data_IF_708228386078
#
_entry.id   IF_708228386078
#
_cell.length_a   1.000
_cell.length_b   1.000
_cell.length_c   1.000
_cell.angle_alpha   90.00
_cell.angle_beta   90.00
_cell.angle_gamma   90.00
#
_symmetry.space_group_name_H-M   'P 1'
#
loop_
_entity.id
_entity.type
_entity.pdbx_description
1 polymer ?
#
# COMPACT_ATOMS: atom_id res chain seq x y z
N UNK A 1 -55.99 31.93 -3.81
CA UNK A 1 -55.10 32.03 -2.46
C UNK A 1 -54.01 30.67 -3.02
N UNK A 2 -53.05 31.10 -3.60
CA UNK A 2 -51.96 29.97 -4.09
C UNK A 2 -50.89 29.67 -2.37
N UNK A 3 -50.81 28.77 -2.87
CA UNK A 3 -49.65 28.07 -1.65
C UNK A 3 -47.83 28.97 -1.51
N UNK A 4 -47.71 29.12 -0.44
CA UNK A 4 -46.01 29.62 -0.02
C UNK A 4 -45.60 28.37 0.35
N UNK A 5 -44.19 27.71 -0.77
CA UNK A 5 -43.43 26.37 0.38
C UNK A 5 -42.61 27.16 1.30
N UNK A 6 -41.74 26.23 2.18
CA UNK A 6 -40.45 26.26 2.56
C UNK A 6 -39.94 24.89 4.03
N UNK A 7 -39.82 24.20 3.73
CA UNK A 7 -38.62 23.84 4.33
C UNK A 7 -38.12 22.37 3.80
N UNK A 8 -36.78 22.58 3.22
CA UNK A 8 -36.07 21.19 2.60
C UNK A 8 -35.59 20.56 3.64
N UNK A 9 -35.02 19.70 3.88
CA UNK A 9 -33.96 18.72 3.71
C UNK A 9 -33.45 18.75 5.11
N UNK A 10 -33.24 17.85 5.82
CA UNK A 10 -32.57 17.23 7.04
C UNK A 10 -32.49 16.03 6.40
N UNK A 11 -31.48 15.53 5.51
CA UNK A 11 -31.16 14.10 5.74
C UNK A 11 -29.78 14.27 5.50
N UNK A 12 -28.94 13.38 5.51
CA UNK A 12 -26.82 13.67 4.81
C UNK A 12 -26.30 14.47 5.66
N UNK A 13 -25.78 14.84 6.56
CA UNK A 13 -23.95 14.77 7.27
C UNK A 13 -23.69 13.79 8.09
N UNK A 14 -23.43 12.78 7.62
CA UNK A 14 -21.94 12.01 7.76
C UNK A 14 -21.96 10.65 6.62
N UNK A 15 -21.12 11.20 5.38
CA UNK A 15 -20.62 10.25 4.87
C UNK A 15 -19.86 11.14 3.75
N UNK A 16 -18.82 12.05 4.26
CA UNK A 16 -17.90 13.54 2.84
C UNK A 16 -16.93 13.34 3.48
N UNK A 17 -15.87 12.81 4.16
CA UNK A 17 -14.80 12.68 4.76
C UNK A 17 -14.06 11.95 4.03
N UNK A 18 -14.40 10.41 3.29
CA UNK A 18 -13.91 9.30 2.44
C UNK A 18 -13.98 10.13 1.43
N UNK A 19 -14.68 10.24 0.71
CA UNK A 19 -14.72 10.82 -0.65
C UNK A 19 -13.43 12.15 -1.21
N UNK A 20 -13.72 13.22 -0.19
CA UNK A 20 -12.92 14.30 -0.13
C UNK A 20 -11.34 14.11 -0.54
N UNK A 21 -10.68 13.08 0.34
CA UNK A 21 -9.56 12.92 0.47
C UNK A 21 -9.02 11.91 -1.02
N UNK A 22 -9.68 11.39 -1.22
CA UNK A 22 -9.61 10.57 -2.68
C UNK A 22 -9.29 11.63 -3.48
N UNK A 23 -10.06 12.33 -4.11
CA UNK A 23 -9.95 13.62 -5.18
C UNK A 23 -8.64 14.40 -4.36
N UNK A 24 -7.80 14.30 -3.56
CA UNK A 24 -6.60 15.23 -3.53
C UNK A 24 -5.21 14.60 -3.68
N UNK A 25 -5.33 13.37 -3.95
CA UNK A 25 -4.00 12.60 -5.45
C UNK A 25 -4.23 12.66 -6.50
N UNK A 26 -5.14 12.29 -6.53
CA UNK A 26 -5.52 12.22 -8.45
C UNK A 26 -5.61 13.80 -9.15
N UNK A 27 -5.38 14.78 -8.56
CA UNK A 27 -5.42 15.84 -9.31
C UNK A 27 -4.26 16.79 -9.31
N UNK A 28 -3.40 16.25 -8.86
CA UNK A 28 -1.98 16.60 -9.16
C UNK A 28 -1.63 16.87 -10.31
N UNK A 29 -1.73 17.62 -11.53
CA UNK A 29 -1.67 18.21 -12.51
C UNK A 29 0.12 18.56 -12.72
N UNK A 30 0.65 17.87 -13.09
CA UNK A 30 2.26 18.22 -13.67
C UNK A 30 2.22 19.38 -14.49
N UNK A 31 2.29 20.36 -13.91
CA UNK A 31 2.66 21.60 -14.08
C UNK A 31 4.12 21.80 -14.32
N UNK A 32 4.85 22.41 -15.10
CA UNK A 32 6.16 22.73 -14.87
C UNK A 32 6.98 23.39 -14.31
N UNK A 33 6.83 23.26 -12.66
CA UNK A 33 7.52 23.84 -11.86
C UNK A 33 9.04 23.96 -11.97
N UNK A 34 9.50 25.24 -11.72
CA UNK A 34 10.61 25.86 -11.65
C UNK A 34 11.74 24.62 -10.47
N UNK A 35 12.24 23.85 -11.25
CA UNK A 35 12.72 22.91 -9.85
C UNK A 35 13.68 23.40 -8.96
N UNK A 36 12.91 24.28 -7.67
CA UNK A 36 13.55 24.44 -6.39
C UNK A 36 14.04 22.67 -6.27
N UNK A 37 15.17 22.20 -6.33
CA UNK A 37 16.06 20.71 -6.09
C UNK A 37 15.92 21.04 -4.68
N UNK A 38 14.54 20.66 -3.74
CA UNK A 38 14.51 20.08 -2.60
C UNK A 38 14.78 18.72 -2.10
N UNK A 39 15.65 18.29 -1.38
CA UNK A 39 15.64 16.41 -1.35
C UNK A 39 14.54 16.36 -0.42
N UNK A 40 13.50 14.99 -0.68
CA UNK A 40 13.13 14.42 -0.07
C UNK A 40 12.96 12.95 0.53
N UNK A 41 12.88 12.83 1.59
CA UNK A 41 13.28 11.53 2.17
C UNK A 41 11.66 10.49 1.58
N UNK A 42 12.07 9.15 1.09
CA UNK A 42 10.71 8.40 1.36
C UNK A 42 11.43 7.08 1.58
N UNK A 43 11.38 6.81 2.68
CA UNK A 43 12.10 5.62 3.18
C UNK A 43 11.13 4.27 3.85
N UNK A 44 10.71 3.00 3.55
CA UNK A 44 9.91 2.17 4.22
C UNK A 44 11.20 0.98 4.98
N UNK A 45 11.06 0.80 6.11
CA UNK A 45 11.88 -0.99 6.27
C UNK A 45 10.68 -1.37 7.80
N UNK A 46 10.90 -2.51 7.25
CA UNK A 46 9.82 -3.67 7.53
C UNK A 46 10.64 -4.52 7.93
N UNK A 47 10.03 -5.65 8.85
CA UNK A 47 10.53 -6.99 9.32
C UNK A 47 9.43 -7.45 10.06
N UNK A 48 8.94 -8.49 9.18
CA UNK A 48 7.99 -9.08 8.78
C UNK A 48 7.98 -10.59 8.39
N UNK A 49 7.01 -11.55 8.09
CA UNK A 49 6.08 -12.65 7.43
C UNK A 49 5.98 -12.84 6.31
N UNK A 50 6.14 -13.62 5.01
CA UNK A 50 6.20 -13.83 4.46
C UNK A 50 4.31 -14.62 3.87
N UNK A 51 3.83 -13.75 3.77
CA UNK A 51 2.26 -14.39 3.57
C UNK A 51 1.73 -15.50 2.60
N UNK A 52 2.78 -14.99 1.61
CA UNK A 52 2.07 -15.72 -0.19
C UNK A 52 3.74 -15.84 -0.62
N UNK A 53 3.58 -16.94 -1.16
CA UNK A 53 5.15 -17.07 -1.97
C UNK A 53 4.70 -16.25 -3.18
N UNK A 54 6.36 -15.74 -3.35
CA UNK A 54 6.48 -14.67 -4.32
C UNK A 54 6.12 -15.00 -5.40
N UNK A 55 4.90 -14.04 -6.63
CA UNK A 55 4.88 -14.37 -7.62
C UNK A 55 5.63 -13.15 -8.54
N UNK A 56 5.63 -13.82 -9.78
CA UNK A 56 5.89 -12.86 -11.24
C UNK A 56 4.74 -11.89 -11.68
N UNK A 57 5.13 -11.00 -11.89
CA UNK A 57 3.73 -9.85 -12.90
C UNK A 57 4.64 -8.99 -13.20
N UNK A 58 3.69 -8.40 -13.78
CA UNK A 58 4.25 -7.10 -15.09
C UNK A 58 3.98 -7.64 -16.51
N UNK A 59 4.81 -6.48 -17.37
CA UNK A 59 4.92 -7.04 -18.24
C UNK A 59 5.95 -7.36 -19.12
N UNK A 60 6.27 -8.02 -20.12
CA UNK A 60 7.93 -8.51 -20.44
C UNK A 60 8.93 -7.32 -20.37
N UNK A 61 8.38 -6.15 -20.64
CA UNK A 61 8.98 -4.49 -20.60
C UNK A 61 9.06 -4.68 -19.13
N UNK A 62 8.31 -4.42 -18.37
CA UNK A 62 8.98 -4.38 -16.89
C UNK A 62 7.98 -5.50 -15.71
N UNK A 63 9.25 -6.46 -15.85
CA UNK A 63 8.73 -7.57 -14.89
C UNK A 63 8.80 -7.22 -13.33
N UNK A 64 7.85 -7.73 -12.90
CA UNK A 64 8.42 -7.53 -11.48
C UNK A 64 7.90 -8.74 -10.19
N UNK A 65 8.36 -8.90 -9.19
CA UNK A 65 8.24 -9.95 -8.61
C UNK A 65 7.36 -9.31 -7.32
N UNK A 66 5.95 -9.93 -6.64
CA UNK A 66 4.99 -9.27 -5.63
C UNK A 66 5.14 -10.04 -4.55
N UNK A 67 4.99 -9.82 -3.66
CA UNK A 67 4.29 -10.84 -2.75
C UNK A 67 4.03 -9.80 -1.44
N UNK A 68 3.12 -10.98 -0.33
CA UNK A 68 2.83 -10.06 1.30
C UNK A 68 3.43 -10.04 2.63
N UNK A 69 3.89 -9.51 2.87
CA UNK A 69 3.91 -9.45 4.48
C UNK A 69 3.68 -9.31 5.27
N UNK A 70 3.84 -9.72 6.58
CA UNK A 70 2.89 -9.22 7.43
C UNK A 70 3.67 -8.52 8.50
N UNK A 71 3.60 -7.56 9.55
CA UNK A 71 3.87 -6.98 10.38
C UNK A 71 2.34 -7.29 11.34
N UNK A 72 3.24 -7.78 12.46
CA UNK A 72 2.54 -7.65 14.37
C UNK A 72 2.49 -6.40 15.05
N UNK A 73 1.55 -6.03 16.11
CA UNK A 73 2.01 -5.24 17.11
C UNK A 73 0.65 -5.91 17.89
N UNK A 74 1.49 -6.49 19.31
CA UNK A 74 0.97 -7.08 20.48
C UNK A 74 0.70 -5.92 21.58
N UNK A 75 -0.68 -5.69 21.71
CA UNK A 75 -0.77 -4.39 23.09
C UNK A 75 -1.26 -5.71 24.03
N UNK A 76 -1.27 -4.76 25.73
CA UNK A 76 -1.53 -5.94 26.81
C UNK A 76 -2.79 -5.01 26.88
N UNK A 77 -3.98 -5.72 27.29
CA UNK A 77 -4.73 -5.14 28.06
C UNK A 77 -4.86 -4.95 29.56
N UNK A 78 -5.27 -3.58 29.56
CA UNK A 78 -4.82 -3.23 31.43
C UNK A 78 -6.11 -4.81 32.44
N UNK A 79 -7.04 -4.53 31.50
CA UNK A 79 -8.11 -5.38 32.23
C UNK A 79 -7.96 -7.10 32.95
N UNK A 80 -7.54 -7.23 32.00
CA UNK A 80 -7.08 -8.56 32.33
C UNK A 80 -6.09 -9.64 32.04
N UNK A 81 -4.71 -8.88 31.67
CA UNK A 81 -3.47 -9.23 31.20
C UNK A 81 -3.81 -10.68 30.06
N UNK A 82 -4.68 -10.25 29.10
CA UNK A 82 -4.84 -10.61 27.45
C UNK A 82 -3.72 -9.81 26.87
N UNK A 83 -3.23 -10.41 25.74
CA UNK A 83 -2.82 -9.72 24.79
C UNK A 83 -3.76 -9.69 23.44
N UNK A 84 -3.90 -8.44 22.83
CA UNK A 84 -4.72 -8.22 21.46
C UNK A 84 -3.28 -8.08 20.21
N UNK A 85 -3.35 -9.13 19.58
CA UNK A 85 -1.92 -8.84 18.62
C UNK A 85 -2.86 -8.40 16.77
N UNK A 86 -2.90 -6.87 16.55
CA UNK A 86 -3.18 -6.62 14.96
C UNK A 86 -2.44 -7.01 14.08
N UNK A 87 -2.47 -7.28 12.92
CA UNK A 87 -1.72 -7.45 11.71
C UNK A 87 -1.85 -6.80 10.46
N UNK A 88 -0.77 -5.94 10.00
CA UNK A 88 -1.07 -5.05 8.77
C UNK A 88 -0.31 -6.02 7.75
N UNK A 89 -0.91 -5.77 6.66
CA UNK A 89 -0.71 -6.99 5.32
C UNK A 89 -0.10 -6.02 4.50
N UNK A 90 1.63 -5.53 4.38
CA UNK A 90 1.76 -5.02 3.37
C UNK A 90 2.33 -5.51 2.15
N UNK A 91 1.98 -5.18 0.99
CA UNK A 91 1.95 -5.39 -0.44
C UNK A 91 3.95 -4.99 -1.38
N UNK A 92 4.36 -6.10 -1.43
CA UNK A 92 6.05 -5.94 -1.65
C UNK A 92 5.88 -5.59 -3.03
N UNK A 93 6.96 -4.83 -3.71
CA UNK A 93 7.58 -4.94 -5.09
C UNK A 93 8.62 -4.71 -5.72
N UNK A 94 8.94 -5.78 -5.84
CA UNK A 94 10.35 -5.86 -6.73
C UNK A 94 10.68 -6.05 -8.26
N UNK A 95 11.19 -4.64 -8.42
CA UNK A 95 11.66 -4.34 -10.02
C UNK A 95 12.65 -4.42 -10.20
N UNK A 96 13.92 -4.57 -9.13
CA UNK A 96 15.31 -4.48 -9.79
C UNK A 96 15.86 -5.92 -10.58
N UNK A 97 16.10 -6.24 -11.46
CA UNK A 97 16.05 -7.25 -12.18
C UNK A 97 16.97 -8.94 -10.72
N UNK A 98 18.57 -7.97 -10.40
CA UNK A 98 19.07 -8.85 -9.75
C UNK A 98 18.28 -9.32 -8.84
N UNK A 99 17.53 -8.67 -7.57
CA UNK A 99 16.83 -8.62 -6.54
C UNK A 99 15.25 -9.75 -6.94
N UNK A 100 14.98 -9.52 -8.11
CA UNK A 100 13.88 -10.24 -7.94
C UNK A 100 14.08 -11.86 -8.42
N UNK A 101 15.08 -11.91 -9.16
CA UNK A 101 15.64 -13.83 -9.29
C UNK A 101 15.47 -14.14 -7.48
N UNK A 102 16.74 -13.53 -7.01
CA UNK A 102 17.03 -13.94 -5.58
C UNK A 102 15.75 -13.76 -4.85
N UNK A 103 14.57 -13.05 -4.49
CA UNK A 103 13.39 -13.01 -3.86
C UNK A 103 12.43 -14.29 -4.41
N UNK A 104 12.29 -14.60 -5.82
CA UNK A 104 11.27 -15.53 -6.45
C UNK A 104 11.51 -16.33 -6.19
N UNK A 105 12.99 -16.92 -6.48
CA UNK A 105 14.39 -18.28 -5.74
C UNK A 105 13.85 -18.57 -4.66
N UNK A 106 14.46 -17.43 -3.19
CA UNK A 106 15.01 -17.69 -2.35
C UNK A 106 13.78 -17.26 -1.25
N UNK A 107 12.92 -16.95 -1.61
CA UNK A 107 11.74 -16.51 -0.72
C UNK A 107 10.34 -17.33 -0.38
N UNK A 108 9.87 -18.10 1.09
CA UNK A 108 8.86 -18.98 1.12
C UNK A 108 8.14 -18.74 1.36
N UNK A 109 6.51 -18.95 1.30
CA UNK A 109 5.73 -18.52 2.57
C UNK A 109 5.78 -18.87 3.60
N UNK A 110 5.81 -17.63 4.68
CA UNK A 110 6.12 -17.89 5.95
C UNK A 110 7.47 -17.81 6.34
N UNK A 111 8.20 -17.62 5.47
CA UNK A 111 9.56 -16.96 6.23
C UNK A 111 9.97 -15.84 6.49
N UNK A 112 10.87 -15.50 7.73
CA UNK A 112 11.00 -13.88 7.91
C UNK A 112 11.51 -13.43 7.19
N UNK A 113 11.24 -11.97 6.35
CA UNK A 113 11.70 -11.36 5.47
C UNK A 113 12.07 -9.73 6.26
N UNK A 114 13.16 -9.24 6.11
CA UNK A 114 13.11 -7.64 6.35
C UNK A 114 13.58 -7.40 4.16
N UNK A 115 12.37 -6.03 4.18
CA UNK A 115 12.16 -5.32 3.43
C UNK A 115 12.80 -3.77 3.73
N UNK A 116 13.58 -2.79 2.53
CA UNK A 116 13.83 -1.97 2.67
C UNK A 116 13.15 -1.25 1.40
N UNK A 117 12.76 -0.33 1.24
CA UNK A 117 12.53 0.51 -0.28
C UNK A 117 11.70 1.43 0.09
N UNK A 118 10.91 2.11 -0.71
CA UNK A 118 9.78 3.47 -0.69
C UNK A 118 8.45 2.73 -0.76
N UNK A 119 7.66 3.71 -0.35
CA UNK A 119 6.06 3.98 -0.35
C UNK A 119 6.10 4.23 -1.98
N UNK A 120 4.68 3.78 -3.05
CA UNK A 120 4.52 3.99 -3.81
C UNK A 120 2.95 3.79 -3.99
N UNK A 121 2.32 4.77 -4.46
CA UNK A 121 0.78 4.90 -4.61
C UNK A 121 0.27 4.72 -6.28
N UNK A 122 -0.51 4.27 -6.52
CA UNK A 122 -0.43 3.48 -8.08
C UNK A 122 -1.55 2.98 -7.90
N UNK A 123 -2.80 3.60 -9.62
CA UNK A 123 -3.54 3.14 -10.22
C UNK A 123 -3.64 1.94 -10.95
N UNK A 124 -4.47 0.88 -11.06
CA UNK A 124 -4.22 -0.09 -11.58
C UNK A 124 -6.16 -0.51 -12.60
N UNK A 125 -5.83 -0.86 -13.38
CA UNK A 125 -7.53 -1.17 -13.89
C UNK A 125 -7.30 -2.25 -13.47
N UNK A 126 -8.96 -3.07 -12.93
CA UNK A 126 -9.15 -4.59 -13.49
C UNK A 126 -9.21 -4.85 -14.65
N UNK A 127 -9.95 -6.19 -14.86
CA UNK A 127 -10.70 -6.84 -15.88
C UNK A 127 -11.64 -6.19 -16.32
N UNK A 128 -12.81 -5.20 -14.98
CA UNK A 128 -13.89 -4.96 -15.67
C UNK A 128 -13.93 -3.85 -15.78
N UNK A 129 -12.88 -3.01 -16.20
CA UNK A 129 -11.80 -1.34 -16.00
C UNK A 129 -11.81 -0.51 -15.17
N UNK A 130 -12.98 -1.29 -13.90
CA UNK A 130 -12.71 -0.08 -12.89
C UNK A 130 -11.05 0.21 -12.27
N UNK A 131 -11.14 0.94 -12.57
CA UNK A 131 -9.79 1.63 -11.58
C UNK A 131 -9.55 1.53 -9.99
N UNK A 132 -8.68 0.90 -9.68
CA UNK A 132 -8.04 0.50 -8.28
C UNK A 132 -6.80 1.54 -7.37
N UNK A 133 -7.14 1.82 -6.14
CA UNK A 133 -5.67 2.37 -5.85
C UNK A 133 -4.76 1.09 -4.70
N UNK A 134 -3.96 1.36 -5.23
CA UNK A 134 -2.70 -0.08 -4.79
C UNK A 134 -1.58 0.68 -4.20
N UNK A 135 -1.59 0.22 -2.72
CA UNK A 135 -0.31 0.67 -1.75
C UNK A 135 1.11 0.03 -2.28
N UNK A 136 2.33 0.22 -2.73
CA UNK A 136 2.95 -0.84 -2.58
C UNK A 136 4.29 -0.25 -2.18
N UNK A 137 5.07 -0.90 -1.15
CA UNK A 137 6.44 -0.91 -0.92
C UNK A 137 7.18 -1.39 -2.44
N UNK A 138 7.97 -0.46 -2.61
CA UNK A 138 9.20 -0.72 -4.11
C UNK A 138 10.39 -1.26 -3.63
N UNK A 139 10.72 -2.09 -3.68
CA UNK A 139 11.83 -2.70 -2.53
C UNK A 139 12.93 -2.20 -3.14
N UNK A 140 14.14 -1.50 -2.20
CA UNK A 140 15.27 -1.69 -3.03
C UNK A 140 16.40 -2.53 -2.25
N UNK A 141 15.92 -3.00 -1.27
CA UNK A 141 16.80 -4.67 -0.29
C UNK A 141 15.82 -5.28 -0.18
N UNK A 142 15.89 -6.70 -0.27
CA UNK A 142 15.33 -7.57 0.71
C UNK A 142 16.49 -8.54 1.42
N UNK A 143 16.30 -9.11 2.79
CA UNK A 143 17.07 -9.92 3.39
C UNK A 143 15.75 -11.00 3.60
N UNK A 144 16.31 -12.18 3.29
CA UNK A 144 15.25 -13.07 4.00
C UNK A 144 16.56 -14.23 4.83
N UNK A 145 15.65 -14.39 5.98
CA UNK A 145 16.33 -15.02 7.13
C UNK A 145 15.58 -16.75 6.99
N UNK A 146 16.94 -17.60 6.64
CA UNK A 146 16.38 -19.04 6.52
C UNK A 146 17.06 -19.45 7.72
N UNK A 147 15.44 -20.50 8.17
CA UNK A 147 15.67 -21.24 9.25
C UNK A 147 17.01 -22.31 9.17
#
# INVERSE_FOLDING_TARGET
>A
MLPLSLVGQSLLRRSSNHVLRQASYSNYKDEPKEHNYEKCLNEATLLGRVGVHPQLRGSDERPCVTFSLATDQSFRKSSNDTYTTYTDWHNIAVFKEGLRQSVYEGIEKGQRAMVKGRIRYSTVEDKSGVTRNLVSIVADQVISFKK
#
